data_IF_109453921181
#
_entry.id   IF_109453921181
#
_cell.length_a   1.000
_cell.length_b   1.000
_cell.length_c   1.000
_cell.angle_alpha   90.00
_cell.angle_beta   90.00
_cell.angle_gamma   90.00
#
_symmetry.space_group_name_H-M   'P 1'
#
loop_
_entity.id
_entity.type
_entity.pdbx_description
1 polymer ?
#
# COMPACT_ATOMS: atom_id res chain seq x y z
N UNK A 1 -4.11 37.29 17.07
CA UNK A 1 -5.06 36.71 15.77
C UNK A 1 -3.90 35.88 14.90
N UNK A 2 -3.46 34.56 15.00
CA UNK A 2 -2.80 34.08 13.76
C UNK A 2 -3.78 34.14 12.74
N UNK A 3 -3.33 33.93 11.85
CA UNK A 3 -3.91 33.80 10.07
C UNK A 3 -4.33 32.66 10.38
N UNK A 4 -5.57 32.31 9.94
CA UNK A 4 -5.86 31.32 9.59
C UNK A 4 -5.45 30.77 7.89
N UNK A 5 -4.28 30.06 7.93
CA UNK A 5 -3.65 29.59 6.83
C UNK A 5 -4.27 28.58 6.70
N UNK A 6 -5.24 28.40 5.41
CA UNK A 6 -5.70 26.98 4.62
C UNK A 6 -4.88 26.03 4.15
N UNK A 7 -5.28 25.04 5.24
CA UNK A 7 -4.21 23.43 5.20
C UNK A 7 -3.99 23.61 3.96
N UNK A 8 -2.38 23.41 3.26
CA UNK A 8 -2.21 23.08 1.44
C UNK A 8 -2.72 22.05 1.32
N UNK A 9 -3.12 21.59 0.12
CA UNK A 9 -3.02 19.89 -0.30
C UNK A 9 -2.21 19.34 -0.08
N UNK A 10 -1.07 19.94 0.02
CA UNK A 10 -0.28 18.75 0.71
C UNK A 10 -0.16 18.30 1.50
N UNK A 11 -0.60 19.03 2.51
CA UNK A 11 -0.59 19.10 4.01
C UNK A 11 -1.54 18.18 4.17
N UNK A 12 -2.51 18.51 3.67
CA UNK A 12 -4.21 17.40 3.77
C UNK A 12 -3.58 15.90 3.35
N UNK A 13 -2.73 15.83 2.15
CA UNK A 13 -1.97 14.15 1.82
C UNK A 13 -1.48 14.13 2.39
N UNK A 14 -0.39 14.92 3.12
CA UNK A 14 0.19 14.44 4.37
C UNK A 14 -0.09 13.39 5.71
N UNK A 15 -0.83 14.15 6.33
CA UNK A 15 -2.06 13.85 7.20
C UNK A 15 -2.98 12.33 6.79
N UNK A 16 -3.09 12.47 5.83
CA UNK A 16 -4.14 11.36 5.17
C UNK A 16 -3.16 9.72 5.20
N UNK A 17 -1.94 10.38 4.82
CA UNK A 17 -0.70 9.20 4.36
C UNK A 17 -0.66 8.44 5.96
N UNK A 18 -0.23 9.43 6.82
CA UNK A 18 0.09 9.20 8.21
C UNK A 18 -1.36 8.23 8.44
N UNK A 19 -2.50 8.75 8.64
CA UNK A 19 -3.66 7.74 9.13
C UNK A 19 -3.79 6.47 8.29
N UNK A 20 -3.45 6.84 6.76
CA UNK A 20 -2.94 4.94 6.24
C UNK A 20 -2.25 4.35 6.83
N UNK A 21 -0.96 4.90 6.98
CA UNK A 21 -0.16 4.33 7.77
C UNK A 21 -0.87 3.60 9.10
N UNK A 22 -0.77 4.06 10.44
CA UNK A 22 -1.53 3.71 11.67
C UNK A 22 -2.52 2.45 11.06
N UNK A 23 -3.38 2.32 10.13
CA UNK A 23 -4.35 1.46 9.95
C UNK A 23 -3.58 0.52 9.03
N UNK A 24 -3.19 0.76 8.57
CA UNK A 24 -2.06 -0.64 7.74
C UNK A 24 -1.17 -1.35 9.19
N UNK A 25 -0.49 -0.67 9.64
CA UNK A 25 0.36 -1.68 10.50
C UNK A 25 -0.49 -1.97 11.27
N UNK A 26 -1.65 -1.47 12.09
CA UNK A 26 -2.68 -2.30 12.77
C UNK A 26 -3.30 -3.39 11.80
N UNK A 27 -3.44 -3.42 10.81
CA UNK A 27 -3.95 -4.54 9.92
C UNK A 27 -2.54 -5.61 10.03
N UNK A 28 -1.76 -5.33 9.56
CA UNK A 28 -0.86 -6.10 9.23
C UNK A 28 0.17 -6.60 11.00
N UNK A 29 -0.38 -6.16 11.85
CA UNK A 29 0.09 -6.59 13.48
C UNK A 29 -0.81 -7.82 13.61
N UNK A 30 -1.89 -7.70 12.77
CA UNK A 30 -2.72 -9.31 13.12
C UNK A 30 -2.30 -10.60 12.51
N UNK A 31 -2.13 -11.43 13.46
CA UNK A 31 -1.99 -13.01 13.07
C UNK A 31 -2.24 -13.53 11.55
N UNK A 32 -3.79 -13.34 11.16
CA UNK A 32 -4.47 -13.76 10.25
C UNK A 32 -3.89 -13.16 8.76
N UNK A 33 -2.96 -11.66 8.98
CA UNK A 33 -2.25 -11.53 8.08
C UNK A 33 -1.12 -11.82 7.80
N UNK A 34 -0.42 -12.74 8.55
CA UNK A 34 1.12 -12.72 8.44
C UNK A 34 1.34 -14.27 7.05
N UNK A 35 2.59 -13.75 7.04
CA UNK A 35 2.98 -13.83 5.24
C UNK A 35 1.61 -14.02 4.38
N UNK A 36 0.62 -13.24 4.44
CA UNK A 36 -0.14 -12.50 3.33
C UNK A 36 0.79 -11.66 2.64
N UNK A 37 0.74 -11.47 0.85
CA UNK A 37 1.62 -10.68 0.22
C UNK A 37 0.75 -9.26 0.39
N UNK A 38 1.73 -8.55 -0.05
CA UNK A 38 1.15 -6.91 0.09
C UNK A 38 1.36 -6.28 -1.36
N UNK A 39 0.08 -5.98 -2.18
CA UNK A 39 0.20 -5.00 -2.88
C UNK A 39 -0.39 -3.47 -2.96
N UNK A 40 0.45 -2.66 -2.81
CA UNK A 40 0.52 -1.09 -2.85
C UNK A 40 0.49 -0.62 -3.83
N UNK A 41 -1.01 -0.13 -4.07
CA UNK A 41 -1.31 0.81 -5.47
C UNK A 41 -1.41 2.14 -5.36
N UNK A 42 -0.37 2.84 -5.96
CA UNK A 42 0.23 4.39 -6.08
C UNK A 42 -1.16 5.00 -7.33
N UNK A 43 -2.02 4.99 -7.03
CA UNK A 43 -3.57 5.54 -7.70
C UNK A 43 -3.54 6.57 -8.30
N UNK A 44 -3.93 7.02 -8.98
CA UNK A 44 -4.33 8.66 -9.80
C UNK A 44 -3.09 9.49 -10.17
N UNK A 45 -2.16 8.14 -11.31
CA UNK A 45 -1.12 8.83 -12.15
C UNK A 45 -1.11 9.83 -13.28
N UNK A 46 -3.04 9.82 -13.36
CA UNK A 46 -3.06 10.47 -14.44
C UNK A 46 -3.09 11.84 -13.50
N UNK A 47 -3.07 12.30 -12.60
CA UNK A 47 -3.28 14.00 -11.91
C UNK A 47 -1.93 14.03 -11.86
N UNK A 48 -1.38 15.08 -12.13
CA UNK A 48 0.08 15.79 -11.87
C UNK A 48 0.12 15.98 -10.23
N UNK A 49 -1.00 16.55 -9.71
CA UNK A 49 -0.45 16.45 -8.33
C UNK A 49 -0.51 14.93 -7.32
N UNK A 50 0.03 13.85 -8.31
CA UNK A 50 -0.23 13.01 -7.94
C UNK A 50 1.69 12.15 -6.78
N UNK A 51 0.76 11.43 -6.07
CA UNK A 51 1.79 11.19 -5.02
C UNK A 51 2.97 10.37 -6.10
N UNK A 52 3.88 10.07 -5.72
CA UNK A 52 5.51 9.60 -6.52
C UNK A 52 5.56 7.78 -5.60
N UNK A 53 5.34 7.07 -6.89
CA UNK A 53 5.43 5.81 -6.53
C UNK A 53 6.73 5.24 -5.28
N UNK A 54 8.19 6.08 -5.64
CA UNK A 54 9.65 6.19 -4.94
C UNK A 54 9.03 6.92 -3.80
N UNK A 55 8.44 8.03 -3.30
CA UNK A 55 8.11 8.55 -2.01
C UNK A 55 7.16 7.30 -1.16
N UNK A 56 5.89 6.96 -1.54
CA UNK A 56 5.46 5.86 -1.57
C UNK A 56 6.16 4.26 -0.85
N UNK A 57 6.75 3.98 -1.66
CA UNK A 57 7.92 3.01 -1.44
C UNK A 57 8.87 3.02 0.19
N UNK A 58 9.98 4.37 0.15
CA UNK A 58 10.52 4.95 1.15
C UNK A 58 9.43 4.98 2.14
N UNK A 59 8.86 6.08 1.99
CA UNK A 59 7.71 6.51 3.41
C UNK A 59 7.13 5.66 3.90
N UNK A 60 6.18 4.35 3.20
CA UNK A 60 5.08 4.20 3.57
C UNK A 60 5.74 2.61 3.89
N UNK A 61 5.80 1.93 2.52
CA UNK A 61 6.53 0.35 2.51
C UNK A 61 7.67 0.39 3.44
N UNK A 62 8.98 0.80 3.05
CA UNK A 62 9.91 0.47 4.36
C UNK A 62 9.96 0.71 5.70
N UNK A 63 9.15 1.90 5.76
CA UNK A 63 8.57 1.94 7.40
C UNK A 63 7.68 1.09 7.82
N UNK A 64 6.72 1.00 7.44
CA UNK A 64 5.75 -0.33 7.80
C UNK A 64 6.49 -1.30 7.83
N UNK A 65 7.33 -1.59 7.14
CA UNK A 65 7.89 -2.79 7.21
C UNK A 65 9.67 -3.64 7.84
N UNK A 66 10.11 -2.43 8.12
CA UNK A 66 11.31 -2.41 8.71
C UNK A 66 11.18 -1.36 9.94
N UNK A 67 9.82 -1.03 10.75
CA UNK A 67 9.63 -0.65 12.04
C UNK A 67 9.78 -1.54 12.89
N UNK A 68 9.74 -0.66 14.43
CA UNK A 68 10.54 -1.44 15.59
C UNK A 68 10.04 -2.81 15.78
N UNK A 69 9.31 -3.13 15.02
CA UNK A 69 9.03 -4.97 15.64
C UNK A 69 9.07 -5.47 14.71
N UNK A 70 10.22 -5.79 14.39
CA UNK A 70 11.10 -6.76 13.12
C UNK A 70 10.21 -8.03 12.37
N UNK A 71 8.96 -7.60 11.66
CA UNK A 71 8.30 -8.82 10.84
C UNK A 71 8.72 -9.06 10.20
N UNK A 72 9.06 -10.59 9.80
CA UNK A 72 8.90 -11.24 8.81
C UNK A 72 8.99 -10.46 7.70
N UNK A 73 10.16 -10.54 6.44
CA UNK A 73 10.32 -10.21 5.23
C UNK A 73 8.89 -10.90 4.27
N UNK A 74 7.93 -9.71 4.31
CA UNK A 74 6.85 -9.77 3.72
C UNK A 74 6.87 -9.94 2.22
N UNK A 75 6.43 -10.54 1.47
CA UNK A 75 6.34 -10.32 -0.02
C UNK A 75 5.43 -9.05 -0.18
N UNK A 76 5.92 -8.07 -1.11
CA UNK A 76 5.57 -6.94 -1.33
C UNK A 76 6.30 -6.02 -2.84
N UNK A 77 5.00 -5.50 -3.18
CA UNK A 77 4.83 -4.81 -4.39
C UNK A 77 4.50 -3.40 -4.60
N UNK A 78 5.13 -2.60 -5.11
CA UNK A 78 4.43 -1.05 -5.24
C UNK A 78 4.41 -0.71 -6.75
N UNK A 79 2.77 -0.68 -6.96
CA UNK A 79 3.03 -0.14 -8.63
C UNK A 79 1.93 1.21 -8.71
N UNK A 80 2.30 1.78 -9.72
CA UNK A 80 2.00 2.84 -10.09
C UNK A 80 0.71 2.49 -11.17
N UNK A 81 -0.69 3.30 -11.13
CA UNK A 81 -2.36 2.96 -11.64
C UNK A 81 -2.92 4.19 -11.81
N UNK A 82 -3.03 4.03 -12.92
CA UNK A 82 -4.77 4.97 -13.25
C UNK A 82 -5.55 4.56 -13.29
N UNK A 83 -6.77 4.04 -11.97
CA UNK A 83 -7.62 3.52 -12.71
C UNK A 83 -8.82 4.21 -13.23
N UNK A 84 -8.57 5.27 -13.71
CA UNK A 84 -9.68 6.28 -14.82
C UNK A 84 -9.17 5.67 -16.58
N UNK A 85 -7.83 5.41 -16.47
CA UNK A 85 -7.18 5.50 -17.52
C UNK A 85 -7.19 3.92 -17.99
N UNK A 86 -6.75 3.11 -16.99
CA UNK A 86 -6.31 1.56 -17.25
C UNK A 86 -5.28 1.11 -16.86
N UNK A 87 -4.23 1.97 -17.12
CA UNK A 87 -2.29 1.79 -16.78
C UNK A 87 -2.44 1.18 -15.71
N UNK A 88 -2.11 0.28 -15.99
CA UNK A 88 -1.15 -0.36 -14.82
C UNK A 88 -2.15 -1.12 -13.66
N UNK A 89 -3.26 -1.68 -14.21
CA UNK A 89 -4.50 -2.49 -13.83
C UNK A 89 -4.02 -3.68 -13.93
N UNK A 90 -3.71 -3.92 -15.59
CA UNK A 90 -3.65 -5.51 -15.82
C UNK A 90 -2.52 -5.89 -14.84
N UNK A 91 -1.56 -5.35 -14.49
CA UNK A 91 0.01 -5.99 -14.02
C UNK A 91 -0.69 -5.55 -12.44
N UNK A 92 -1.25 -5.23 -12.24
CA UNK A 92 -1.80 -5.22 -10.30
C UNK A 92 -2.33 -6.60 -10.43
N UNK A 93 -3.61 -6.96 -11.64
CA UNK A 93 -4.47 -8.50 -11.48
C UNK A 93 -3.19 -9.15 -11.39
N UNK A 94 -2.69 -9.37 -12.69
CA UNK A 94 -1.52 -10.39 -12.82
C UNK A 94 -0.42 -10.76 -12.09
N UNK A 95 -0.15 -9.66 -10.74
CA UNK A 95 0.82 -9.72 -9.65
C UNK A 95 -0.03 -10.77 -8.76
N UNK A 96 -1.52 -10.00 -8.47
CA UNK A 96 -2.57 -10.72 -7.08
C UNK A 96 -2.57 -12.42 -7.75
N UNK A 97 -2.94 -12.70 -9.08
CA UNK A 97 -3.23 -14.13 -9.95
C UNK A 97 -1.56 -14.62 -9.16
N UNK A 98 -0.46 -14.19 -9.67
CA UNK A 98 0.52 -14.88 -9.21
C UNK A 98 1.01 -15.62 -7.91
N UNK A 99 0.57 -14.72 -6.97
CA UNK A 99 0.64 -14.59 -5.60
C UNK A 99 -0.23 -15.50 -4.92
N UNK A 100 -1.71 -15.73 -5.29
CA UNK A 100 -2.40 -16.29 -5.01
C UNK A 100 -2.33 -18.03 -5.37
N UNK A 101 -2.12 -18.11 -6.49
CA UNK A 101 -1.27 -19.42 -7.57
C UNK A 101 -0.22 -20.03 -6.37
N UNK A 102 0.83 -19.32 -5.89
CA UNK A 102 1.92 -19.55 -4.84
C UNK A 102 1.96 -19.91 -3.83
N UNK A 103 0.67 -19.45 -3.17
CA UNK A 103 0.24 -19.37 -1.60
C UNK A 103 -0.70 -20.66 -1.60
N UNK A 104 -0.98 -20.97 -2.59
CA UNK A 104 -2.33 -22.14 -2.09
C UNK A 104 -1.77 -23.35 -2.07
N UNK A 105 -0.35 -23.69 -1.70
CA UNK A 105 0.49 -24.80 -1.22
C UNK A 105 0.40 -24.55 0.56
N UNK A 106 0.70 -23.06 0.72
CA UNK A 106 1.07 -22.69 2.56
C UNK A 106 -0.70 -22.45 2.68
N UNK A 107 -1.38 -21.61 2.52
CA UNK A 107 -2.51 -21.11 2.49
C UNK A 107 -3.53 -21.70 1.63
N UNK A 108 -3.74 -23.24 1.27
CA UNK A 108 -5.22 -23.65 0.76
C UNK A 108 -6.58 -22.94 1.27
N UNK A 109 -7.51 -22.75 -0.05
CA UNK A 109 -8.75 -22.30 0.12
C UNK A 109 -9.67 -23.59 0.83
N UNK A 110 -10.20 -22.70 2.53
CA UNK A 110 -10.97 -23.69 3.08
C UNK A 110 -12.35 -22.99 2.30
N UNK A 111 -12.47 -24.28 1.46
CA UNK A 111 -14.16 -24.62 0.92
C UNK A 111 -14.99 -24.92 2.11
N UNK A 112 -15.87 -23.98 2.18
CA UNK A 112 -17.22 -23.53 2.82
C UNK A 112 -18.46 -24.15 2.14
#
# INVERSE_FOLDING_TARGET
MAPWTPMSPLMANLGRLEECKAVLESVLSHEDTAGIPLLVLANKQDREDCLEVVRIKEGFVRKVFEGEKGSMVRDSRVLPVSALKGTGVKEAVEWVKSRVLWNKEARPPVMR
#
